data_IF_403838843896
#
_entry.id   IF_403838843896
#
_cell.length_a   1.000
_cell.length_b   1.000
_cell.length_c   1.000
_cell.angle_alpha   90.00
_cell.angle_beta   90.00
_cell.angle_gamma   90.00
#
_symmetry.space_group_name_H-M   'P 1'
#
loop_
_entity.id
_entity.type
_entity.pdbx_description
1 polymer ?
#
# COMPACT_ATOMS: atom_id res chain seq x y z
N UNK A 1 -11.17 5.28 -68.96
CA UNK A 1 -10.69 3.89 -68.11
C UNK A 1 -10.35 3.84 -66.95
N UNK A 2 -9.81 5.24 -66.52
CA UNK A 2 -8.57 5.86 -65.36
C UNK A 2 -9.39 5.73 -64.08
N UNK A 3 -10.88 5.90 -63.80
CA UNK A 3 -11.69 6.41 -62.57
C UNK A 3 -12.02 4.92 -61.76
N UNK A 4 -12.22 3.62 -61.82
CA UNK A 4 -12.25 2.91 -61.49
C UNK A 4 -11.56 1.97 -60.85
N UNK A 5 -10.31 2.70 -60.69
CA UNK A 5 -8.78 2.47 -60.34
C UNK A 5 -9.24 3.08 -59.34
N UNK A 6 -9.41 4.35 -59.10
CA UNK A 6 -9.50 5.32 -57.84
C UNK A 6 -10.16 4.83 -56.88
N UNK A 7 -11.85 4.46 -56.90
CA UNK A 7 -12.80 4.17 -56.25
C UNK A 7 -12.61 3.21 -55.46
N UNK A 8 -12.03 2.11 -55.76
CA UNK A 8 -11.22 0.83 -54.93
C UNK A 8 -10.36 1.27 -53.96
N UNK A 9 -9.57 2.04 -54.14
CA UNK A 9 -8.73 2.90 -53.48
C UNK A 9 -8.97 3.64 -52.39
N UNK A 10 -9.96 3.85 -51.50
CA UNK A 10 -10.56 4.56 -50.45
C UNK A 10 -10.27 3.32 -49.64
N UNK A 11 -11.41 1.91 -50.12
CA UNK A 11 -11.58 0.95 -49.06
C UNK A 11 -10.28 0.08 -48.86
N UNK A 12 -9.51 -0.42 -49.60
CA UNK A 12 -8.50 -0.68 -49.44
C UNK A 12 -7.07 0.07 -47.92
N UNK A 13 -6.95 1.51 -48.23
CA UNK A 13 -6.98 1.88 -47.24
C UNK A 13 -7.20 2.16 -46.32
N UNK A 14 -8.10 2.18 -46.12
CA UNK A 14 -9.30 2.35 -44.56
C UNK A 14 -9.10 0.49 -44.06
N UNK A 15 -8.80 -0.52 -44.90
CA UNK A 15 -8.95 -1.33 -44.35
C UNK A 15 -7.20 -2.14 -43.89
N UNK A 16 -6.35 -1.27 -44.43
CA UNK A 16 -5.04 -1.41 -43.89
C UNK A 16 -4.71 -0.38 -42.43
N UNK A 17 -5.62 0.66 -42.58
CA UNK A 17 -5.48 0.69 -41.13
C UNK A 17 -6.11 0.47 -40.07
N UNK A 18 -7.33 -0.28 -40.17
CA UNK A 18 -7.85 -1.11 -39.43
C UNK A 18 -7.64 -2.05 -39.01
N UNK A 19 -6.48 -2.79 -40.03
CA UNK A 19 -5.47 -4.05 -39.55
C UNK A 19 -4.81 -3.69 -38.64
N UNK A 20 -3.86 -2.64 -39.08
CA UNK A 20 -2.80 -2.08 -38.00
C UNK A 20 -3.01 -1.62 -37.23
N UNK A 21 -3.89 -0.94 -36.55
CA UNK A 21 -5.25 -0.83 -35.75
C UNK A 21 -5.05 -1.51 -34.53
N UNK A 22 -5.78 -2.86 -34.87
CA UNK A 22 -6.02 -3.66 -34.99
C UNK A 22 -4.94 -4.81 -34.65
N UNK A 23 -3.98 -4.67 -34.91
CA UNK A 23 -2.51 -5.70 -35.06
C UNK A 23 -1.51 -4.57 -33.49
N UNK A 24 -1.75 -3.20 -33.23
CA UNK A 24 -1.35 -2.91 -32.26
C UNK A 24 -2.63 -2.94 -30.94
N UNK A 25 -3.48 -2.97 -31.12
CA UNK A 25 -4.49 -3.72 -30.01
C UNK A 25 -4.16 -5.06 -29.73
N UNK A 26 -3.96 -6.02 -30.39
CA UNK A 26 -3.82 -7.64 -30.39
C UNK A 26 -2.32 -7.40 -29.68
N UNK A 27 -1.34 -6.43 -29.81
CA UNK A 27 0.17 -6.90 -28.90
C UNK A 27 0.22 -5.99 -27.92
N UNK A 28 -0.84 -4.57 -28.27
CA UNK A 28 -0.44 -4.46 -26.99
C UNK A 28 -2.03 -4.75 -25.80
N UNK A 29 -3.60 -4.80 -26.41
CA UNK A 29 -4.29 -5.48 -25.82
C UNK A 29 -4.61 -6.83 -25.40
N UNK A 30 -4.20 -8.34 -26.03
CA UNK A 30 -4.55 -9.44 -25.99
C UNK A 30 -3.68 -9.61 -24.30
N UNK A 31 -2.73 -9.09 -24.16
CA UNK A 31 -2.00 -9.14 -22.66
C UNK A 31 -3.11 -8.84 -21.32
N UNK A 32 -3.92 -7.95 -21.16
CA UNK A 32 -4.94 -7.73 -19.87
C UNK A 32 -6.02 -8.22 -20.06
N UNK A 33 -6.55 -8.63 -20.93
CA UNK A 33 -8.37 -9.30 -21.35
C UNK A 33 -8.21 -11.02 -21.29
N UNK A 34 -6.97 -11.45 -20.50
CA UNK A 34 -7.52 -13.03 -20.29
C UNK A 34 -8.26 -12.78 -18.62
N UNK A 35 -9.38 -12.42 -18.58
CA UNK A 35 -9.88 -12.78 -17.46
C UNK A 35 -10.71 -14.05 -17.29
N UNK A 36 -9.74 -15.24 -16.47
CA UNK A 36 -9.69 -16.48 -16.75
C UNK A 36 -10.53 -16.45 -15.16
N UNK A 37 -11.57 -17.09 -14.93
CA UNK A 37 -12.31 -17.03 -13.63
C UNK A 37 -11.59 -17.96 -12.64
N UNK A 38 -10.77 -18.41 -13.12
CA UNK A 38 -9.61 -18.54 -12.24
C UNK A 38 -8.14 -17.90 -11.87
N UNK A 39 -7.50 -17.64 -12.92
CA UNK A 39 -6.18 -16.82 -12.68
C UNK A 39 -6.08 -16.16 -11.26
N UNK A 40 -5.15 -16.31 -10.40
CA UNK A 40 -4.99 -16.01 -9.45
C UNK A 40 -3.73 -14.67 -9.59
N UNK A 41 -3.71 -14.03 -10.70
CA UNK A 41 -3.35 -12.63 -11.28
C UNK A 41 -4.49 -12.12 -11.72
N UNK A 42 -5.59 -12.19 -11.24
CA UNK A 42 -7.06 -11.57 -11.62
C UNK A 42 -7.35 -10.19 -11.04
N UNK A 43 -7.03 -8.90 -11.25
CA UNK A 43 -7.02 -7.44 -10.79
C UNK A 43 -8.56 -7.77 -9.78
N UNK A 44 -7.86 -6.82 -8.68
CA UNK A 44 -9.16 -6.85 -7.56
C UNK A 44 -9.27 -5.53 -7.95
N UNK A 45 -8.48 -5.00 -7.86
CA UNK A 45 -7.97 -2.93 -7.78
C UNK A 45 -7.11 -2.26 -8.92
N UNK A 46 -8.04 -0.67 -9.62
CA UNK A 46 -6.74 -0.52 -10.19
C UNK A 46 -6.52 0.88 -9.49
N UNK A 47 -5.18 1.08 -9.15
CA UNK A 47 -4.58 2.72 -8.79
C UNK A 47 -4.08 3.20 -9.81
N UNK A 48 -4.49 4.38 -10.58
CA UNK A 48 -4.12 5.03 -11.68
C UNK A 48 -3.13 4.23 -13.01
N UNK A 49 -3.63 3.12 -12.80
CA UNK A 49 -3.27 2.14 -14.04
C UNK A 49 -2.43 0.73 -13.57
N UNK A 50 -1.99 1.11 -12.15
CA UNK A 50 -1.57 0.00 -11.15
C UNK A 50 -2.18 -1.13 -11.05
N UNK A 51 -1.95 -2.45 -11.09
CA UNK A 51 -2.94 -3.98 -10.80
C UNK A 51 -2.66 -3.87 -9.07
N UNK A 52 -3.63 -3.88 -8.63
CA UNK A 52 -3.40 -4.92 -7.41
C UNK A 52 -4.38 -6.35 -7.83
N UNK A 53 -3.24 -6.84 -7.76
CA UNK A 53 -3.69 -8.78 -7.83
C UNK A 53 -4.44 -9.14 -7.04
N UNK A 54 -5.07 -10.55 -7.52
CA UNK A 54 -5.85 -11.51 -6.45
C UNK A 54 -5.26 -12.32 -5.50
N UNK A 55 -3.96 -12.17 -5.54
CA UNK A 55 -2.60 -13.09 -5.38
C UNK A 55 -2.43 -12.52 -3.81
N UNK A 56 -1.85 -10.90 -4.45
CA UNK A 56 -1.11 -10.04 -3.85
C UNK A 56 -1.76 -9.20 -2.43
N UNK A 57 -3.07 -9.34 -2.55
CA UNK A 57 -4.53 -8.78 -1.77
C UNK A 57 -4.46 -10.52 -0.91
N UNK A 58 -4.68 -11.60 -1.18
CA UNK A 58 -4.77 -12.77 -0.52
C UNK A 58 -3.35 -12.61 0.70
N UNK A 59 -2.65 -12.53 -0.44
CA UNK A 59 -1.26 -12.79 0.48
C UNK A 59 -1.47 -11.73 1.93
N UNK A 60 -1.11 -10.47 1.40
CA UNK A 60 -1.52 -8.98 2.23
C UNK A 60 -2.81 -9.45 3.74
N UNK A 61 -3.67 -9.89 3.13
CA UNK A 61 -4.80 -10.26 3.85
C UNK A 61 -4.27 -11.72 5.18
N UNK A 62 -3.75 -12.34 4.69
CA UNK A 62 -3.23 -13.68 5.32
C UNK A 62 -2.08 -12.82 6.41
N UNK A 63 -1.09 -12.38 5.91
CA UNK A 63 0.04 -11.76 6.79
C UNK A 63 -0.77 -11.24 7.76
N UNK A 64 -1.68 -9.86 7.66
CA UNK A 64 -2.65 -9.19 8.38
C UNK A 64 -3.20 -10.03 9.36
N UNK A 65 -3.46 -11.31 8.85
CA UNK A 65 -4.42 -11.71 9.84
C UNK A 65 -3.54 -12.80 10.78
N UNK A 66 -2.93 -13.07 10.46
CA UNK A 66 -1.62 -13.63 11.28
C UNK A 66 -0.65 -12.97 12.23
N UNK A 67 -0.54 -11.44 12.12
CA UNK A 67 -0.08 -10.83 12.86
C UNK A 67 -1.45 -10.26 13.68
N UNK A 68 -2.60 -10.42 13.53
CA UNK A 68 -3.36 -10.31 14.37
C UNK A 68 -3.57 -11.70 15.37
N UNK A 69 -3.83 -12.48 14.79
CA UNK A 69 -3.55 -13.57 15.49
C UNK A 69 -2.49 -13.72 16.55
N UNK A 70 -1.67 -13.12 15.89
CA UNK A 70 0.16 -13.44 16.66
C UNK A 70 -0.36 -12.38 18.47
N UNK A 71 -0.64 -11.50 17.86
CA UNK A 71 -1.04 -10.27 19.34
C UNK A 71 -2.47 -10.68 19.69
N UNK A 72 -3.17 -11.23 19.65
CA UNK A 72 -4.90 -11.29 20.08
C UNK A 72 -4.72 -12.63 20.73
N UNK A 73 -4.04 -13.53 20.03
CA UNK A 73 -4.11 -14.69 20.64
C UNK A 73 -5.63 -15.83 21.21
N UNK A 74 -5.96 -15.99 22.29
CA UNK A 74 -7.68 -16.57 22.72
C UNK A 74 -8.69 -15.28 22.21
N UNK A 75 -8.15 -14.09 21.68
CA UNK A 75 -9.39 -13.13 21.77
C UNK A 75 -9.63 -12.82 20.61
N UNK A 76 -8.61 -13.76 19.54
CA UNK A 76 -9.28 -13.50 18.05
C UNK A 76 -10.37 -13.63 17.49
N UNK A 77 -11.52 -13.32 17.26
CA UNK A 77 -12.17 -13.82 16.59
C UNK A 77 -12.91 -13.65 15.00
N UNK A 78 -12.47 -14.53 14.39
CA UNK A 78 -12.18 -14.83 13.11
C UNK A 78 -13.32 -14.42 12.19
N UNK A 79 -14.57 -14.40 12.91
CA UNK A 79 -15.49 -14.23 12.36
C UNK A 79 -16.13 -12.56 11.99
N UNK A 80 -15.58 -11.98 13.36
CA UNK A 80 -15.63 -10.61 13.52
C UNK A 80 -14.88 -9.70 12.32
N UNK A 81 -13.52 -10.35 12.62
CA UNK A 81 -12.65 -9.61 11.78
C UNK A 81 -12.57 -10.33 10.26
N UNK A 82 -12.85 -11.22 9.56
CA UNK A 82 -13.34 -12.09 8.56
C UNK A 82 -14.41 -11.01 7.72
N UNK A 83 -15.03 -10.02 8.11
CA UNK A 83 -16.09 -8.51 7.05
C UNK A 83 -15.64 -7.79 7.00
N UNK A 84 -14.46 -7.28 7.87
CA UNK A 84 -14.04 -5.62 7.75
C UNK A 84 -12.53 -5.61 7.59
N UNK A 85 -11.80 -6.71 7.71
CA UNK A 85 -10.53 -6.97 7.58
C UNK A 85 -9.99 -6.85 6.12
N UNK A 86 -10.50 -7.46 5.19
CA UNK A 86 -10.42 -7.77 3.89
C UNK A 86 -10.65 -6.34 3.30
N UNK A 87 -11.77 -5.23 3.58
CA UNK A 87 -11.79 -3.88 3.21
C UNK A 87 -11.05 -2.96 4.00
N UNK A 88 -10.27 -3.20 4.94
CA UNK A 88 -9.07 -2.55 5.59
C UNK A 88 -7.86 -2.77 4.69
N UNK A 89 -7.68 -4.02 4.55
CA UNK A 89 -6.42 -4.37 4.28
C UNK A 89 -6.43 -3.53 2.54
N UNK A 90 -7.51 -4.05 1.63
CA UNK A 90 -7.56 -3.34 0.23
C UNK A 90 -7.05 -1.99 -0.06
N UNK A 91 -8.08 -1.42 1.13
CA UNK A 91 -7.72 0.29 1.32
C UNK A 91 -6.37 0.79 1.73
N UNK A 92 -5.67 -0.05 2.99
CA UNK A 92 -4.60 -0.27 3.11
C UNK A 92 -3.47 -0.03 1.95
N UNK A 93 -3.75 -1.63 1.17
CA UNK A 93 -2.76 -1.73 -0.13
C UNK A 93 -3.15 -0.23 -1.15
N UNK A 94 -4.62 0.28 -1.37
CA UNK A 94 -4.45 1.35 -2.34
C UNK A 94 -3.77 2.37 -2.03
N UNK A 95 -3.61 2.89 -0.68
CA UNK A 95 -3.29 4.01 0.07
C UNK A 95 -1.56 3.72 -0.12
N UNK A 96 -1.07 2.82 0.09
CA UNK A 96 0.37 2.32 0.07
C UNK A 96 0.79 2.58 -1.15
N UNK A 97 -0.18 2.15 -2.37
CA UNK A 97 0.30 1.94 -3.80
C UNK A 97 0.54 3.81 -4.12
N UNK A 98 -0.66 4.65 -3.69
CA UNK A 98 -0.86 5.96 -4.22
C UNK A 98 0.73 6.55 -3.88
N UNK A 99 1.00 6.61 -2.23
CA UNK A 99 1.77 6.66 -1.60
C UNK A 99 3.48 6.57 -2.24
N UNK A 100 3.53 5.69 -2.74
CA UNK A 100 5.06 5.11 -3.30
C UNK A 100 4.50 5.69 -4.75
N UNK A 101 3.74 6.04 -5.58
CA UNK A 101 3.49 6.47 -7.01
C UNK A 101 3.47 8.16 -6.53
N UNK A 102 3.27 8.61 -5.71
CA UNK A 102 3.61 10.21 -5.48
C UNK A 102 4.95 10.31 -4.75
N UNK A 103 5.47 9.53 -4.11
CA UNK A 103 7.12 9.37 -3.76
C UNK A 103 7.60 9.30 -4.92
N UNK A 104 7.20 8.80 -5.57
CA UNK A 104 8.29 8.27 -7.46
C UNK A 104 8.34 9.72 -7.78
N UNK A 105 6.71 10.24 -8.30
CA UNK A 105 7.12 12.02 -9.02
C UNK A 105 7.29 13.25 -7.75
N UNK A 106 7.78 12.98 -6.75
CA UNK A 106 7.99 13.90 -6.06
C UNK A 106 10.10 13.52 -5.83
N UNK A 107 10.53 12.65 -6.35
CA UNK A 107 11.52 12.30 -6.90
C UNK A 107 12.15 11.88 -5.33
N UNK A 108 11.38 11.43 -4.27
CA UNK A 108 12.04 10.52 -3.10
C UNK A 108 12.84 9.45 -3.45
N UNK A 109 13.99 9.56 -3.88
CA UNK A 109 14.56 8.01 -4.30
C UNK A 109 15.49 7.79 -2.92
N UNK A 110 15.75 6.16 -2.89
CA UNK A 110 16.64 5.55 -1.98
C UNK A 110 17.77 5.21 -2.83
N UNK A 111 18.85 5.38 -2.06
CA UNK A 111 19.98 4.91 -2.99
C UNK A 111 20.31 3.26 -2.12
N UNK A 112 21.24 2.58 -2.99
CA UNK A 112 21.54 1.51 -2.78
C UNK A 112 22.66 1.28 -1.68
N UNK A 113 22.73 1.98 -1.11
CA UNK A 113 24.00 2.27 0.37
C UNK A 113 22.77 2.46 1.10
N UNK A 114 21.91 3.48 1.12
CA UNK A 114 20.52 3.14 2.50
C UNK A 114 19.90 1.88 2.26
N UNK A 115 19.47 1.17 1.31
CA UNK A 115 18.71 -0.10 1.03
C UNK A 115 19.55 -0.90 1.60
N UNK A 116 20.75 -1.22 1.26
CA UNK A 116 22.37 -1.92 2.04
C UNK A 116 22.23 -1.85 3.45
N UNK A 117 22.18 -0.51 4.21
CA UNK A 117 22.33 -0.30 5.37
C UNK A 117 21.23 -1.17 6.42
N UNK A 118 20.08 -0.37 5.65
CA UNK A 118 18.52 -0.93 5.97
C UNK A 118 18.36 -2.38 6.18
N UNK A 119 19.07 -2.95 5.65
CA UNK A 119 19.34 -4.59 5.27
C UNK A 119 19.94 -5.05 6.35
N UNK A 120 20.74 -4.75 6.64
CA UNK A 120 22.03 -4.52 7.73
C UNK A 120 21.52 -4.49 9.02
N UNK A 121 21.35 -3.62 9.14
CA UNK A 121 20.45 -2.99 10.57
C UNK A 121 18.93 -4.12 10.98
N UNK A 122 18.41 -4.76 9.81
CA UNK A 122 17.31 -5.33 10.23
C UNK A 122 17.15 -6.45 10.89
N UNK A 123 17.07 -7.03 11.78
CA UNK A 123 16.89 -7.85 13.36
C UNK A 123 16.98 -9.13 12.57
N UNK A 124 16.03 -9.62 11.44
CA UNK A 124 15.88 -10.46 10.70
C UNK A 124 17.27 -11.01 9.83
N UNK A 125 18.05 -10.11 9.62
CA UNK A 125 19.58 -10.77 9.07
C UNK A 125 20.68 -10.18 9.92
N UNK A 126 20.41 -9.97 11.15
CA UNK A 126 21.17 -10.53 12.67
C UNK A 126 21.35 -11.70 13.27
N UNK A 127 22.51 -12.16 13.37
CA UNK A 127 23.10 -13.01 14.23
C UNK A 127 23.48 -12.88 15.27
N UNK A 128 23.48 -12.65 16.08
CA UNK A 128 24.63 -12.03 17.76
C UNK A 128 24.46 -10.53 17.19
N UNK A 129 24.02 -9.72 16.74
CA UNK A 129 23.44 -8.72 16.12
C UNK A 129 24.85 -8.15 15.35
N UNK A 130 25.16 -9.36 14.58
CA UNK A 130 26.45 -8.83 13.27
C UNK A 130 25.24 -9.64 12.41
N UNK A 131 25.86 -8.68 11.03
CA UNK A 131 25.31 -9.16 9.74
C UNK A 131 25.29 -10.41 8.97
N UNK A 132 24.34 -11.50 8.81
CA UNK A 132 24.24 -13.09 8.55
C UNK A 132 24.17 -12.74 7.13
N UNK A 133 25.44 -13.07 6.27
CA UNK A 133 24.98 -13.00 4.60
C UNK A 133 24.44 -14.25 4.44
N UNK A 134 24.62 -15.39 5.36
CA UNK A 134 23.96 -16.74 4.88
C UNK A 134 22.34 -16.85 5.34
N UNK A 135 22.03 -16.02 6.19
CA UNK A 135 20.62 -15.23 6.20
C UNK A 135 19.90 -14.61 5.31
N UNK A 136 20.69 -13.71 4.37
CA UNK A 136 20.76 -12.95 3.33
C UNK A 136 20.21 -13.48 2.00
N UNK A 137 21.42 -14.56 1.82
CA UNK A 137 21.01 -15.22 0.91
C UNK A 137 20.47 -16.46 0.52
N UNK A 138 19.52 -16.88 1.64
CA UNK A 138 18.68 -18.06 1.81
C UNK A 138 17.38 -17.27 1.27
N UNK A 139 17.29 -16.00 1.13
CA UNK A 139 15.73 -15.43 0.81
C UNK A 139 15.33 -15.58 -0.99
N UNK A 140 14.67 -16.23 -1.30
CA UNK A 140 13.72 -16.18 -2.25
C UNK A 140 13.60 -15.16 -2.79
N UNK A 141 14.16 -15.22 -4.01
CA UNK A 141 13.45 -13.61 -5.19
C UNK A 141 14.06 -12.11 -4.41
N UNK A 142 15.65 -12.29 -4.20
CA UNK A 142 15.83 -11.12 -3.26
C UNK A 142 15.42 -9.37 -4.46
N UNK A 143 15.49 -9.94 -5.19
CA UNK A 143 15.11 -8.55 -6.01
C UNK A 143 13.70 -8.07 -6.13
N UNK A 144 12.81 -8.68 -5.89
CA UNK A 144 10.99 -8.64 -5.46
C UNK A 144 11.65 -8.02 -3.82
N UNK A 145 12.24 -8.34 -3.36
CA UNK A 145 12.18 -8.41 -1.86
C UNK A 145 12.73 -6.68 -1.27
N UNK A 146 14.06 -6.47 -2.09
CA UNK A 146 15.29 -5.28 -2.02
C UNK A 146 14.22 -4.03 -2.47
N UNK A 147 12.97 -4.68 -4.16
CA UNK A 147 12.38 -3.18 -4.68
C UNK A 147 11.38 -2.48 -3.79
N UNK A 148 10.83 -4.04 -3.18
CA UNK A 148 9.44 -3.76 -2.49
C UNK A 148 10.27 -2.96 -0.67
N UNK A 149 11.21 -3.34 -0.40
CA UNK A 149 11.83 -2.29 0.62
C UNK A 149 12.17 -1.22 0.26
N UNK A 150 12.47 -0.69 -1.02
CA UNK A 150 12.92 0.72 -1.27
C UNK A 150 11.81 1.11 -1.36
N UNK A 151 10.57 1.02 -1.45
CA UNK A 151 9.27 1.64 -2.36
C UNK A 151 8.70 2.09 -0.98
N UNK A 152 8.55 0.85 0.19
CA UNK A 152 8.64 1.23 1.64
C UNK A 152 9.20 2.24 1.83
N UNK A 153 10.56 2.06 2.19
CA UNK A 153 11.16 3.58 2.03
C UNK A 153 11.07 4.89 1.81
N UNK A 154 10.68 4.56 0.21
CA UNK A 154 10.59 6.08 -0.54
C UNK A 154 9.22 6.62 0.58
N UNK A 155 8.05 5.55 0.43
CA UNK A 155 6.83 5.72 1.31
C UNK A 155 6.94 6.44 2.59
N UNK A 156 7.69 6.08 3.04
CA UNK A 156 8.57 6.38 4.64
C UNK A 156 8.58 7.78 4.63
N UNK A 157 9.57 7.94 3.96
CA UNK A 157 10.27 9.75 3.65
C UNK A 157 9.33 10.12 3.33
N UNK A 158 8.19 10.23 2.49
CA UNK A 158 7.12 11.07 1.93
C UNK A 158 6.26 11.52 3.63
N UNK A 159 5.82 10.39 3.65
CA UNK A 159 5.16 10.21 5.00
C UNK A 159 5.81 11.23 6.13
N UNK A 160 7.13 11.06 6.35
CA UNK A 160 8.06 11.98 7.15
C UNK A 160 8.24 13.08 7.23
N UNK A 161 8.63 13.46 5.60
CA UNK A 161 8.11 14.63 5.23
C UNK A 161 6.82 15.59 5.47
N UNK A 162 5.71 15.03 5.04
CA UNK A 162 4.30 15.86 5.09
C UNK A 162 4.17 15.85 6.75
N UNK A 163 4.22 14.88 7.68
CA UNK A 163 3.99 14.69 8.46
C UNK A 163 4.89 16.11 9.42
N UNK A 164 6.10 16.32 9.28
CA UNK A 164 7.28 17.29 9.94
C UNK A 164 6.91 18.25 9.32
N UNK A 165 5.78 18.72 7.79
CA UNK A 165 5.47 20.14 7.67
C UNK A 165 4.31 20.30 8.51
N UNK A 166 3.34 19.21 8.60
CA UNK A 166 2.28 19.53 9.47
C UNK A 166 2.28 19.55 11.02
N UNK A 167 3.52 19.22 11.47
CA UNK A 167 4.38 19.68 12.82
C UNK A 167 4.73 21.14 13.10
N UNK A 168 4.92 21.78 12.20
CA UNK A 168 5.51 23.52 12.02
C UNK A 168 4.35 24.04 11.51
N UNK A 169 3.05 24.01 11.89
CA UNK A 169 2.01 25.07 11.22
C UNK A 169 1.88 25.15 13.14
N UNK A 170 2.49 26.95 13.42
CA UNK A 170 1.97 27.44 14.47
C UNK A 170 1.16 27.69 14.97
N UNK A 171 -0.13 27.32 14.51
CA UNK A 171 -1.59 27.22 15.21
C UNK A 171 -1.87 26.28 16.43
N UNK A 172 -1.28 24.97 16.22
CA UNK A 172 -1.77 24.14 17.23
C UNK A 172 -0.64 23.97 18.94
N UNK A 173 0.93 24.63 18.51
CA UNK A 173 1.69 24.41 19.34
C UNK A 173 1.40 25.51 20.59
N UNK A 174 0.81 26.19 20.67
CA UNK A 174 0.54 27.48 21.54
C UNK A 174 -0.65 26.98 22.61
N UNK A 175 -1.97 26.61 21.92
CA UNK A 175 -2.80 25.98 22.80
C UNK A 175 -2.68 24.38 23.54
N UNK A 176 -1.97 23.81 22.79
CA UNK A 176 -1.70 22.72 23.54
C UNK A 176 -0.53 22.69 24.85
N UNK A 177 0.50 23.77 24.58
CA UNK A 177 1.00 24.15 25.48
C UNK A 177 0.84 25.16 26.80
N UNK A 178 -0.48 25.72 26.45
CA UNK A 178 -1.17 26.20 28.02
C UNK A 178 -2.07 25.31 28.47
N UNK A 179 -2.57 24.17 27.89
CA UNK A 179 -3.40 23.38 28.34
C UNK A 179 -2.70 22.17 29.14
N UNK A 180 -0.87 21.68 28.56
CA UNK A 180 0.11 21.96 29.52
C UNK A 180 0.35 22.20 30.86
N UNK A 181 0.19 23.51 30.88
CA UNK A 181 0.48 24.59 32.03
C UNK A 181 -0.35 24.08 33.17
N UNK A 182 -1.92 24.20 32.72
CA UNK A 182 -3.33 23.82 33.03
C UNK A 182 -3.09 23.04 34.31
N UNK A 183 -2.49 23.16 35.61
CA UNK A 183 -3.34 21.90 36.59
C UNK A 183 -4.17 22.44 37.39
N UNK A 184 -4.97 21.38 36.73
CA UNK A 184 -6.66 21.09 37.96
C UNK A 184 -6.34 20.77 39.05
N UNK A 185 -6.64 22.22 39.75
CA UNK A 185 -7.09 21.18 41.50
C UNK A 185 -8.46 20.87 41.40
N UNK A 186 -8.49 19.12 41.70
CA UNK A 186 -10.07 18.73 41.65
C UNK A 186 -10.68 18.41 42.79
N UNK A 187 -11.78 19.37 43.39
CA UNK A 187 -12.16 18.98 44.85
C UNK A 187 -13.37 18.17 44.37
N UNK A 188 -13.33 16.99 44.82
CA UNK A 188 -14.28 16.14 44.89
C UNK A 188 -15.02 15.84 46.16
N UNK A 189 -16.03 15.72 46.29
CA UNK A 189 -17.27 15.18 47.57
C UNK A 189 -17.94 13.95 46.58
N UNK A 190 -17.33 12.84 47.50
CA UNK A 190 -17.85 11.53 47.23
C UNK A 190 -19.41 11.47 47.93
N UNK A 191 -20.76 11.68 47.59
CA UNK A 191 -21.77 11.63 47.96
C UNK A 191 -22.01 10.00 47.37
N UNK A 192 -22.62 8.88 49.07
CA UNK A 192 -23.12 7.93 48.95
C UNK A 192 -24.53 8.16 48.96
N UNK A 193 -24.55 7.33 47.46
CA UNK A 193 -25.84 7.56 47.22
C UNK A 193 -27.31 6.63 47.75
N UNK A 194 -26.38 5.58 48.37
CA UNK A 194 -27.16 4.79 49.50
C UNK A 194 -27.75 5.38 51.10
N UNK A 195 -27.72 6.67 51.17
CA UNK A 195 -28.67 7.47 51.91
C UNK A 195 -29.18 8.28 51.71
N UNK A 196 -29.45 8.14 50.65
CA UNK A 196 -30.70 9.21 49.37
C UNK A 196 -32.06 8.82 49.13
N UNK A 197 -32.16 7.39 49.51
CA UNK A 197 -33.49 6.51 49.41
C UNK A 197 -34.37 7.01 50.23
N UNK A 198 -35.77 7.26 49.39
CA UNK A 198 -36.43 8.06 50.72
C UNK A 198 -37.39 6.83 51.18
N UNK A 199 -37.36 6.68 52.48
CA UNK A 199 -38.45 5.85 53.16
C UNK A 199 -40.03 5.89 52.52
#
# INVERSE_FOLDING_TARGET
>A
MLDVLRRKKEHWVSALIVLAVAIVMAFFGASKFSSDKGDPNQPVAWVNGDVISKRDFYSELQFTLNQYRAILGDKFDEKLFGYQLPQQTLERMVQFRLLCQQAEKMGFLVSDLELADQIRTSPYFQKDGKFDASSYSQIPNRGMMERRQREQMAASRLQNYLTNRIKSMPADSDSIQQLKKTQVELQFAAINFDQLAPK
#
